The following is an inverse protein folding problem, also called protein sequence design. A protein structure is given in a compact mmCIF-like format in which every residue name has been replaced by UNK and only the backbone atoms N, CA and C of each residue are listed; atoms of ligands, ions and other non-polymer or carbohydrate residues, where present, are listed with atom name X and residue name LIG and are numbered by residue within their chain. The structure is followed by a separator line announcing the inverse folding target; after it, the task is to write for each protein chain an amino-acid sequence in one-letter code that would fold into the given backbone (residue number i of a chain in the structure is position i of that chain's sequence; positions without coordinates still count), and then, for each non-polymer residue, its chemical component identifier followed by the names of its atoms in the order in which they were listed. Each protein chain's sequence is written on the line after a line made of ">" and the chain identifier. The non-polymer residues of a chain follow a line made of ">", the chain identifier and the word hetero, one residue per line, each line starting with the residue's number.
data_IF_416850781864
#
_entry.id   IF_416850781864
#
_cell.length_a   1.000
_cell.length_b   1.000
_cell.length_c   1.000
_cell.angle_alpha   90.00
_cell.angle_beta   90.00
_cell.angle_gamma   90.00
#
_symmetry.space_group_name_H-M   'P 1'
#
loop_
_entity.id
_entity.type
_entity.pdbx_description
1 polymer ?
#
# COMPACT_ATOMS: atom_id res chain seq x y z
N UNK A 1 15.59 -12.22 14.44
CA UNK A 1 15.87 -12.00 12.40
C UNK A 1 15.51 -10.99 11.72
N UNK A 2 15.69 -10.01 11.57
CA UNK A 2 15.36 -8.79 11.10
C UNK A 2 13.96 -8.54 10.78
N UNK A 3 13.21 -7.93 11.26
CA UNK A 3 12.15 -7.47 10.88
C UNK A 3 12.76 -6.42 9.97
N UNK A 4 12.49 -6.44 8.66
CA UNK A 4 12.86 -6.10 7.15
C UNK A 4 11.80 -5.46 6.80
N UNK A 5 11.60 -3.76 7.54
CA UNK A 5 10.69 -2.96 6.99
C UNK A 5 10.82 -2.95 5.31
N UNK A 6 10.77 -3.78 4.86
CA UNK A 6 11.02 -3.62 3.03
C UNK A 6 10.79 -2.15 2.29
N UNK A 7 11.86 -1.45 2.54
CA UNK A 7 11.50 -0.19 1.75
C UNK A 7 11.50 -0.53 0.28
N UNK A 8 10.64 -0.11 -0.61
CA UNK A 8 10.14 0.20 -1.98
C UNK A 8 10.15 1.60 -2.45
N UNK A 9 11.12 1.19 -3.76
CA UNK A 9 10.95 2.87 -4.31
C UNK A 9 9.92 2.83 -5.32
N UNK A 10 9.85 3.59 -5.43
CA UNK A 10 8.35 4.02 -6.49
C UNK A 10 9.20 5.28 -7.39
N UNK A 11 9.03 4.82 -8.43
CA UNK A 11 9.18 6.05 -9.59
C UNK A 11 7.62 6.63 -10.68
N UNK A 12 7.14 7.73 -9.89
CA UNK A 12 6.38 8.38 -10.43
C UNK A 12 5.78 8.60 -11.33
N UNK A 13 4.54 8.79 -12.71
CA UNK A 13 5.12 9.39 -14.26
C UNK A 13 5.32 10.53 -14.68
N UNK A 14 5.99 11.72 -13.40
CA UNK A 14 7.36 12.53 -13.56
C UNK A 14 9.19 11.98 -13.70
N UNK A 15 8.86 10.30 -13.21
CA UNK A 15 9.87 9.98 -13.34
C UNK A 15 10.61 10.22 -11.67
N UNK A 16 9.80 11.00 -11.12
CA UNK A 16 10.76 11.32 -9.90
C UNK A 16 10.72 9.69 -8.81
N UNK A 17 11.56 9.47 -7.96
CA UNK A 17 11.78 8.66 -6.86
C UNK A 17 11.24 8.92 -5.90
N UNK A 18 10.64 7.96 -5.43
CA UNK A 18 9.93 8.31 -4.36
C UNK A 18 9.99 7.16 -3.11
N UNK A 19 11.02 7.33 -2.18
CA UNK A 19 10.79 6.03 -0.56
C UNK A 19 9.76 5.78 -0.22
N UNK A 20 8.89 4.62 -0.23
CA UNK A 20 8.21 4.23 0.83
C UNK A 20 8.20 3.19 1.23
N UNK A 21 8.31 2.66 2.91
CA UNK A 21 7.79 1.84 3.63
C UNK A 21 6.86 0.97 3.37
N UNK A 22 6.64 -0.53 3.05
CA UNK A 22 5.56 -1.35 3.24
C UNK A 22 5.46 -1.76 4.75
N UNK A 23 4.35 -0.89 5.19
CA UNK A 23 3.23 -1.31 6.76
C UNK A 23 3.41 -2.56 6.52
N UNK A 24 2.31 -2.97 5.45
CA UNK A 24 1.44 -4.16 5.92
C UNK A 24 0.63 -4.54 3.97
N UNK A 25 0.54 -5.68 3.81
CA UNK A 25 -0.20 -6.16 2.82
C UNK A 25 -1.82 -6.84 3.30
N UNK A 26 -2.50 -6.28 2.77
CA UNK A 26 -3.90 -7.05 3.07
C UNK A 26 -4.73 -7.43 1.69
N UNK A 27 -5.24 -8.49 1.35
CA UNK A 27 -5.83 -9.05 0.42
C UNK A 27 -7.29 -8.79 0.41
N UNK A 28 -7.92 -8.27 -0.26
CA UNK A 28 -9.42 -7.42 -0.72
C UNK A 28 -10.20 -7.97 -1.63
N UNK A 29 -10.82 -8.66 -1.96
CA UNK A 29 -11.68 -9.24 -3.11
C UNK A 29 -10.86 -9.71 -4.11
N UNK A 30 -9.76 -10.74 -3.66
CA UNK A 30 -8.68 -11.30 -4.46
C UNK A 30 -7.98 -11.09 -5.02
N UNK A 31 -7.83 -8.85 -4.95
CA UNK A 31 -6.97 -8.25 -5.00
C UNK A 31 -5.82 -7.90 -4.00
N UNK A 32 -4.51 -7.98 -3.94
CA UNK A 32 -3.13 -7.74 -3.02
C UNK A 32 -3.45 -6.08 -2.89
N UNK A 33 -3.61 -5.32 -1.53
CA UNK A 33 -2.80 -4.21 -1.23
C UNK A 33 -1.59 -3.73 -0.50
N UNK A 34 -0.99 -2.75 -1.13
CA UNK A 34 -0.36 -2.31 0.18
C UNK A 34 -0.74 -1.34 0.63
N UNK A 35 -0.25 -1.36 1.76
CA UNK A 35 -0.30 -0.35 3.06
C UNK A 35 1.24 0.56 2.62
N UNK A 36 1.64 1.87 2.29
CA UNK A 36 2.64 1.88 2.21
C UNK A 36 3.21 3.56 3.02
N UNK A 37 4.19 4.01 3.53
CA UNK A 37 4.58 5.29 4.82
C UNK A 37 5.55 5.90 3.48
N UNK A 38 5.46 6.91 3.21
CA UNK A 38 6.81 7.73 2.90
C UNK A 38 7.94 8.10 3.28
N UNK A 39 9.06 7.93 3.40
CA UNK A 39 9.86 7.73 4.33
C UNK A 39 10.48 9.42 4.16
N UNK A 40 10.15 9.97 3.04
CA UNK A 40 10.93 11.52 2.90
C UNK A 40 9.83 12.61 3.17
N UNK A 41 8.51 12.13 3.16
CA UNK A 41 7.49 13.00 4.18
C UNK A 41 7.81 12.82 5.74
N UNK A 42 7.51 13.66 6.23
CA UNK A 42 7.17 14.30 7.47
C UNK A 42 5.81 14.07 7.72
N UNK A 43 5.39 13.23 6.87
CA UNK A 43 3.60 13.28 6.77
C UNK A 43 3.41 11.43 7.49
N UNK A 44 3.06 11.38 8.89
CA UNK A 44 3.03 9.98 8.99
C UNK A 44 1.28 9.40 8.08
N UNK A 45 1.13 10.10 6.89
CA UNK A 45 -0.17 9.31 6.15
C UNK A 45 0.09 8.28 5.35
N UNK A 46 -0.17 7.29 5.97
CA UNK A 46 -0.14 6.24 5.07
C UNK A 46 -0.62 6.26 3.90
N UNK A 47 -0.59 5.30 2.81
CA UNK A 47 -0.90 5.43 1.12
C UNK A 47 -1.38 4.00 0.56
N UNK A 48 -2.31 3.35 0.40
CA UNK A 48 -2.79 2.01 -0.07
C UNK A 48 -3.02 2.03 -1.53
N UNK A 49 -2.13 1.00 -1.70
CA UNK A 49 -1.61 1.25 -3.52
C UNK A 49 -2.54 -0.51 -3.84
N UNK A 50 -2.82 -1.09 -4.78
CA UNK A 50 -3.42 -1.92 -5.42
C UNK A 50 -1.89 -2.68 -5.93
N UNK A 51 -1.60 -4.22 -6.26
CA UNK A 51 -1.44 -4.62 -7.05
C UNK A 51 -1.92 -4.92 -8.37
N UNK A 52 -1.25 -4.39 -9.46
CA UNK A 52 -1.57 -4.82 -10.64
C UNK A 52 -0.37 -5.46 -11.47
N UNK A 53 -1.16 -6.07 -12.82
CA UNK A 53 0.07 -5.86 -13.69
C UNK A 53 -0.03 -5.05 -14.77
N UNK A 54 1.12 -4.77 -15.92
CA UNK A 54 1.35 -4.00 -16.88
C UNK A 54 0.90 -4.88 -17.83
N UNK A 55 1.08 -4.33 -19.71
CA UNK A 55 1.22 -5.59 -20.61
C UNK A 55 2.25 -6.29 -20.62
N UNK A 56 3.06 -6.15 -20.29
CA UNK A 56 4.48 -6.63 -19.96
C UNK A 56 4.45 -7.49 -18.99
N UNK A 57 3.32 -7.94 -18.26
CA UNK A 57 3.45 -8.81 -17.10
C UNK A 57 4.69 -8.50 -15.99
N UNK A 58 4.32 -7.19 -16.11
CA UNK A 58 5.42 -6.97 -14.64
C UNK A 58 4.88 -6.51 -13.77
N UNK A 59 4.93 -6.74 -12.09
CA UNK A 59 3.88 -5.98 -11.12
C UNK A 59 4.09 -4.68 -11.08
N UNK A 60 3.35 -4.09 -10.53
CA UNK A 60 3.14 -2.94 -10.32
C UNK A 60 1.71 -2.49 -9.25
N UNK A 61 2.29 -1.07 -7.90
CA UNK A 61 1.18 -0.74 -7.76
C UNK A 61 0.86 0.45 -8.17
N UNK A 62 -0.47 0.59 -8.43
CA UNK A 62 -1.24 1.50 -8.85
C UNK A 62 -2.56 2.07 -7.91
N UNK A 63 -2.95 3.64 -8.09
CA UNK A 63 -3.66 3.63 -7.11
C UNK A 63 -5.39 3.23 -7.23
N UNK A 64 -5.89 3.56 -6.39
CA UNK A 64 -7.18 2.89 -6.48
C UNK A 64 -8.27 4.06 -6.76
N UNK A 65 -8.22 4.01 -8.12
CA UNK A 65 -9.48 4.80 -8.55
C UNK A 65 -10.40 5.02 -8.41
N UNK A 66 -11.53 3.64 -8.07
CA UNK A 66 -12.45 3.13 -7.65
C UNK A 66 -12.78 3.40 -6.44
N UNK A 67 -13.78 4.85 -6.10
CA UNK A 67 -13.85 4.71 -4.52
C UNK A 67 -14.57 3.50 -4.09
N UNK A 68 -15.64 2.76 -4.02
CA UNK A 68 -16.40 1.58 -3.53
C UNK A 68 -15.04 0.61 -3.64
N UNK A 69 -14.18 0.37 -3.85
CA UNK A 69 -12.51 0.11 -4.04
C UNK A 69 -12.21 -0.20 -2.34
N UNK A 70 -11.81 1.80 -2.84
CA UNK A 70 -11.27 2.20 -1.80
C UNK A 70 -11.41 2.11 -0.14
N UNK A 71 -12.93 2.41 -0.32
CA UNK A 71 -13.42 2.59 1.12
C UNK A 71 -13.54 0.43 1.55
N UNK A 72 -13.75 -0.30 0.73
CA UNK A 72 -13.50 -1.71 0.93
C UNK A 72 -12.49 -1.50 2.26
N UNK A 73 -11.10 -1.48 1.14
CA UNK A 73 -9.94 -1.82 1.54
C UNK A 73 -9.44 -0.95 2.95
N UNK A 74 -10.01 0.00 2.93
CA UNK A 74 -9.78 0.95 4.14
C UNK A 74 -10.12 0.82 5.08
N UNK A 75 -11.75 0.39 5.20
CA UNK A 75 -12.71 -0.62 6.05
C UNK A 75 -11.61 -1.92 6.67
N UNK A 76 -11.48 -2.65 5.59
CA UNK A 76 -10.29 -3.75 6.35
C UNK A 76 -9.32 -3.45 7.13
N UNK A 77 -8.42 -2.39 6.28
CA UNK A 77 -7.85 -2.31 7.46
C UNK A 77 -7.78 -1.28 8.43
N UNK A 78 -8.69 -0.96 8.63
CA UNK A 78 -9.00 -0.38 10.05
C UNK A 78 -9.85 -1.08 10.67
N UNK A 79 -10.30 -2.45 10.53
CA UNK A 79 -10.86 -3.44 10.88
C UNK A 79 -9.67 -4.08 11.29
N UNK A 80 -8.77 -4.86 10.66
CA UNK A 80 -7.44 -5.31 11.25
C UNK A 80 -6.89 -4.27 11.98
N UNK A 81 -6.58 -3.36 12.23
CA UNK A 81 -6.07 -2.64 13.20
C UNK A 81 -6.91 -2.40 14.58
N UNK A 82 -8.03 -2.70 14.48
CA UNK A 82 -9.12 -2.83 15.72
C UNK A 82 -9.07 -3.69 16.08
N UNK A 83 -8.89 -4.30 15.60
CA UNK A 83 -8.83 -6.01 16.54
C UNK A 83 -7.34 -6.28 16.90
N UNK A 84 -6.47 -5.56 16.32
CA UNK A 84 -4.94 -5.82 17.15
C UNK A 84 -5.15 -5.31 18.30
N UNK A 85 -5.92 -4.19 18.50
CA UNK A 85 -5.74 -2.94 20.40
C UNK A 85 -6.73 -3.55 20.84
N UNK A 86 -7.39 -4.81 20.99
CA UNK A 86 -8.42 -4.98 21.72
C UNK A 86 -7.55 -6.32 22.80
N UNK A 87 -6.20 -6.65 22.99
CA UNK A 87 -5.47 -7.63 23.90
C UNK A 87 -5.52 -6.84 25.06
#
# INVERSE_FOLDING_TARGET
>A
MTEQDEIITLVDEEGAEHDFTVVDIINVDQSEYAILLPVEEESDEAIILKFSQDEDGNELLVDIEDDDEWEKVADAWEEMLAEEEVE
#
